data_IF_728130185801
#
_entry.id   IF_728130185801
#
_cell.length_a   1.000
_cell.length_b   1.000
_cell.length_c   1.000
_cell.angle_alpha   90.00
_cell.angle_beta   90.00
_cell.angle_gamma   90.00
#
_symmetry.space_group_name_H-M   'P 1'
#
loop_
_entity.id
_entity.type
_entity.pdbx_description
1 polymer ?
#
# COMPACT_ATOMS: atom_id res chain seq x y z
N UNK A 1 8.05 -5.84 -8.62
CA UNK A 1 8.87 -4.97 -8.59
C UNK A 1 7.38 -3.92 -8.84
N UNK A 2 7.21 -3.35 -7.62
CA UNK A 2 6.02 -1.86 -8.00
C UNK A 2 6.46 -0.75 -8.10
N UNK A 3 5.44 0.01 -8.57
CA UNK A 3 5.52 1.39 -7.96
C UNK A 3 4.06 2.20 -7.14
N UNK A 4 4.23 3.28 -6.37
CA UNK A 4 3.31 3.87 -6.13
C UNK A 4 2.56 4.71 -7.10
N UNK A 5 1.97 4.63 -7.21
CA UNK A 5 0.95 5.94 -8.06
C UNK A 5 0.06 6.86 -7.60
N UNK A 6 0.59 7.89 -6.80
CA UNK A 6 0.22 9.01 -5.96
C UNK A 6 -0.20 9.87 -6.36
N UNK A 7 -1.93 10.48 -6.23
CA UNK A 7 -2.09 11.63 -6.25
C UNK A 7 -3.77 11.82 -6.00
N UNK A 8 -4.49 10.30 -6.42
CA UNK A 8 -6.07 9.87 -5.94
C UNK A 8 -6.18 10.65 -4.40
N UNK A 9 -5.08 10.33 -3.64
CA UNK A 9 -4.88 10.49 -1.95
C UNK A 9 -4.56 11.97 -1.44
N UNK A 10 -4.00 13.14 -2.69
CA UNK A 10 -3.73 14.11 -2.27
C UNK A 10 -4.47 14.86 -1.66
N UNK A 11 -4.06 15.79 -0.98
CA UNK A 11 -4.98 17.23 -0.36
C UNK A 11 -6.06 16.62 0.57
N UNK A 12 -5.15 16.18 1.63
CA UNK A 12 -5.96 15.54 2.80
C UNK A 12 -6.89 16.47 3.42
N UNK A 13 -6.21 18.06 3.41
CA UNK A 13 -7.30 19.41 4.03
C UNK A 13 -8.41 19.88 3.25
N UNK A 14 -8.77 18.97 2.39
CA UNK A 14 -9.98 19.48 1.45
C UNK A 14 -10.22 18.15 0.91
N UNK A 15 -11.60 17.48 1.59
CA UNK A 15 -12.02 16.53 1.45
C UNK A 15 -13.84 16.88 1.37
N UNK A 16 -14.38 16.09 0.31
CA UNK A 16 -14.12 15.52 -0.71
C UNK A 16 -13.19 16.06 -1.83
N UNK A 17 -13.12 17.67 -1.29
CA UNK A 17 -11.97 18.10 -2.67
C UNK A 17 -12.78 18.68 -4.02
N UNK A 18 -11.40 19.04 -4.76
CA UNK A 18 -11.81 18.88 -6.13
C UNK A 18 -11.13 18.28 -7.26
N UNK A 19 -11.44 17.34 -7.89
CA UNK A 19 -10.53 16.83 -9.48
C UNK A 19 -9.76 17.63 -10.03
N UNK A 20 -8.50 17.86 -10.12
CA UNK A 20 -7.44 18.46 -10.82
C UNK A 20 -7.51 19.84 -10.25
N UNK A 21 -7.50 19.96 -8.72
CA UNK A 21 -7.50 21.13 -7.67
C UNK A 21 -6.29 20.90 -6.72
N UNK A 22 -7.23 19.59 -5.81
CA UNK A 22 -6.95 19.19 -4.81
C UNK A 22 -6.08 17.62 -4.98
N UNK A 23 -6.65 16.69 -5.81
CA UNK A 23 -6.27 15.71 -6.28
C UNK A 23 -6.49 15.20 -7.72
N UNK A 24 -5.75 14.42 -8.35
CA UNK A 24 -5.77 13.91 -9.55
C UNK A 24 -5.33 12.26 -9.86
N UNK A 25 -6.07 11.68 -10.53
CA UNK A 25 -5.52 10.18 -10.71
C UNK A 25 -4.56 10.06 -11.72
N UNK A 26 -3.84 9.05 -11.55
CA UNK A 26 -2.61 8.53 -12.13
C UNK A 26 -2.66 9.12 -13.63
N UNK A 27 -1.37 9.04 -14.36
CA UNK A 27 -1.33 9.22 -15.94
C UNK A 27 -0.89 8.11 -16.22
N UNK A 28 -2.09 7.02 -17.32
CA UNK A 28 -2.47 5.92 -17.98
C UNK A 28 -0.73 6.03 -18.61
N UNK A 29 -0.31 6.85 -19.67
CA UNK A 29 0.88 6.79 -20.54
C UNK A 29 2.06 6.44 -19.60
N UNK A 30 2.05 7.17 -18.32
CA UNK A 30 3.35 7.11 -17.75
C UNK A 30 3.32 6.25 -16.85
N UNK A 31 1.99 5.29 -16.26
CA UNK A 31 2.07 4.20 -15.92
C UNK A 31 2.64 3.10 -16.81
N UNK A 32 2.02 3.26 -18.39
CA UNK A 32 2.53 2.59 -19.35
C UNK A 32 4.01 2.12 -19.72
N UNK A 33 4.69 3.65 -19.37
CA UNK A 33 6.25 3.52 -19.70
C UNK A 33 6.75 2.69 -18.87
N UNK A 34 6.55 2.72 -17.75
CA UNK A 34 6.68 1.83 -15.78
C UNK A 34 6.87 0.85 -16.57
N UNK A 35 5.69 0.21 -17.30
CA UNK A 35 5.40 -1.30 -17.26
C UNK A 35 6.12 -1.40 -18.15
N UNK A 36 6.90 -0.92 -19.68
CA UNK A 36 7.85 -0.54 -20.36
C UNK A 36 9.11 -0.98 -20.23
N UNK A 37 9.32 -0.85 -18.69
CA UNK A 37 10.58 -0.80 -17.98
C UNK A 37 10.55 -2.23 -17.46
N UNK A 38 9.47 -3.05 -16.89
CA UNK A 38 9.24 -4.15 -16.66
C UNK A 38 8.80 -3.95 -15.09
N UNK A 39 8.09 -3.17 -14.60
CA UNK A 39 6.98 -3.00 -13.70
C UNK A 39 5.57 -3.44 -13.62
N UNK A 40 5.76 -4.42 -12.75
CA UNK A 40 4.14 -5.25 -13.39
C UNK A 40 3.35 -5.03 -11.76
N UNK A 41 3.63 -4.21 -10.94
CA UNK A 41 2.34 -4.23 -9.79
C UNK A 41 2.46 -2.56 -9.98
N UNK A 42 0.94 -2.25 -9.65
CA UNK A 42 0.96 -0.76 -9.37
C UNK A 42 0.12 -0.10 -8.11
N UNK A 43 0.60 0.26 -7.10
CA UNK A 43 -0.24 0.61 -5.81
C UNK A 43 -0.91 2.23 -6.16
N UNK A 44 -2.17 2.24 -6.38
CA UNK A 44 -3.07 3.68 -6.19
C UNK A 44 -3.67 4.17 -5.05
N UNK A 45 -3.43 5.03 -4.67
CA UNK A 45 -4.04 5.54 -3.58
C UNK A 45 -5.67 6.35 -3.85
N UNK A 46 -6.07 6.25 -2.58
CA UNK A 46 -7.71 7.18 -3.39
C UNK A 46 -7.38 7.29 -1.44
N UNK A 47 -8.96 8.48 -1.44
CA UNK A 47 -9.46 8.82 -0.29
C UNK A 47 -11.09 7.62 -0.06
N UNK A 48 -10.68 7.47 1.07
CA UNK A 48 -12.44 6.99 1.38
C UNK A 48 -13.65 8.00 0.97
N UNK A 49 -13.45 9.05 1.79
CA UNK A 49 -14.36 10.13 1.48
C UNK A 49 -14.85 10.83 0.19
N UNK A 50 -13.88 10.70 -1.07
CA UNK A 50 -13.98 10.79 -2.22
C UNK A 50 -15.05 9.58 -2.57
N UNK A 51 -14.24 8.09 -2.36
CA UNK A 51 -15.29 7.22 -3.30
C UNK A 51 -16.10 6.78 -2.84
N UNK A 52 -16.62 7.64 -1.17
CA UNK A 52 -18.02 7.47 -0.19
C UNK A 52 -18.18 8.41 0.92
N UNK A 53 -18.84 9.61 -0.01
CA UNK A 53 -18.91 10.17 0.36
C UNK A 53 -19.59 10.72 2.12
N UNK A 54 -20.80 9.77 2.35
CA UNK A 54 -21.21 9.69 3.63
C UNK A 54 -20.67 8.06 3.80
N UNK A 55 -20.50 7.78 5.26
CA UNK A 55 -20.54 6.50 5.88
C UNK A 55 -21.94 5.46 5.20
N UNK A 56 -21.67 4.54 4.58
CA UNK A 56 -23.33 3.62 3.76
C UNK A 56 -23.54 3.71 3.34
N UNK A 57 -23.19 5.47 2.70
CA UNK A 57 -23.97 5.78 1.65
C UNK A 57 -23.32 4.96 0.59
N UNK A 58 -23.93 5.52 -1.35
CA UNK A 58 -23.60 4.92 -2.31
C UNK A 58 -21.84 5.63 -2.64
N UNK A 59 -20.99 4.31 -3.04
CA UNK A 59 -19.68 5.07 -4.04
C UNK A 59 -19.90 6.52 -4.70
N UNK A 60 -19.44 6.83 -5.13
CA UNK A 60 -19.27 8.25 -6.06
C UNK A 60 -18.85 8.09 -7.26
N UNK A 61 -19.78 8.26 -7.78
CA UNK A 61 -19.79 7.58 -9.50
C UNK A 61 -18.41 8.20 -9.92
N UNK A 62 -18.44 9.46 -9.95
CA UNK A 62 -17.26 10.08 -10.79
C UNK A 62 -15.78 9.56 -10.29
N UNK A 63 -15.71 9.64 -8.85
CA UNK A 63 -14.27 9.39 -8.02
C UNK A 63 -14.21 7.11 -9.25
N UNK A 64 -15.22 6.69 -8.59
CA UNK A 64 -14.95 5.14 -8.96
C UNK A 64 -14.59 5.06 -10.43
N UNK A 65 -15.85 6.17 -11.48
CA UNK A 65 -14.93 6.07 -12.82
C UNK A 65 -13.91 6.25 -13.42
N UNK A 66 -13.70 7.49 -12.44
CA UNK A 66 -12.00 7.83 -13.50
C UNK A 66 -10.67 7.45 -12.68
N UNK A 67 -11.12 6.66 -11.04
CA UNK A 67 -10.34 5.53 -10.86
C UNK A 67 -10.53 4.32 -11.36
N UNK A 68 -11.58 3.64 -11.72
CA UNK A 68 -11.33 2.44 -12.65
C UNK A 68 -10.67 2.64 -13.94
N UNK A 69 -10.99 3.42 -14.49
CA UNK A 69 -10.20 4.41 -16.31
C UNK A 69 -8.88 3.55 -15.95
N UNK A 70 -8.21 4.11 -15.21
CA UNK A 70 -6.54 3.59 -14.44
C UNK A 70 -6.42 1.96 -14.28
N UNK A 71 -7.44 1.55 -13.41
CA UNK A 71 -7.07 0.01 -12.99
C UNK A 71 -7.45 -0.62 -14.48
N UNK A 72 -8.55 -0.10 -15.11
CA UNK A 72 -8.43 -1.00 -16.16
C UNK A 72 -7.69 -0.90 -17.28
N UNK A 73 -7.08 0.27 -17.69
CA UNK A 73 -6.15 0.36 -18.49
C UNK A 73 -4.95 -0.16 -17.83
N UNK A 74 -4.17 -0.23 -17.04
CA UNK A 74 -3.44 -0.68 -16.32
C UNK A 74 -3.77 -2.71 -16.15
N UNK A 75 -3.97 -3.26 -15.30
CA UNK A 75 -4.89 -4.67 -15.59
C UNK A 75 -4.36 -5.15 -17.21
N UNK A 76 -5.41 -4.60 -18.10
CA UNK A 76 -5.30 -4.67 -19.73
C UNK A 76 -4.16 -5.21 -20.01
N UNK A 77 -3.09 -4.06 -19.10
CA UNK A 77 -1.40 -4.30 -19.73
C UNK A 77 -0.82 -5.62 -19.47
N UNK A 78 -1.83 -6.43 -17.86
CA UNK A 78 -1.15 -7.76 -17.73
C UNK A 78 -0.85 -7.46 -16.39
N UNK A 79 -0.04 -6.03 -15.65
CA UNK A 79 0.00 -5.67 -14.51
C UNK A 79 -0.81 -5.91 -13.33
N UNK A 80 -0.69 -5.64 -11.61
CA UNK A 80 -1.06 -5.33 -11.36
C UNK A 80 -1.87 -4.57 -10.52
N UNK A 81 -2.89 -4.05 -10.20
CA UNK A 81 -3.15 -2.80 -9.53
C UNK A 81 -3.86 -3.14 -7.82
N UNK A 82 -3.18 -2.54 -7.13
CA UNK A 82 -3.53 -2.04 -5.66
C UNK A 82 -4.25 -1.23 -5.89
N UNK A 83 -5.59 -1.60 -5.21
CA UNK A 83 -6.09 -0.22 -4.44
C UNK A 83 -6.28 -0.10 -3.26
N UNK A 84 -5.74 1.00 -2.82
CA UNK A 84 -5.17 1.61 -1.26
C UNK A 84 -6.14 2.56 -0.81
N UNK A 85 -7.19 2.57 -0.05
CA UNK A 85 -7.82 3.36 0.49
C UNK A 85 -6.44 4.50 1.60
N UNK A 86 -5.98 5.55 1.14
CA UNK A 86 -5.21 6.15 1.77
C UNK A 86 -5.40 6.62 3.01
N UNK A 87 -5.73 5.93 4.05
CA UNK A 87 -6.36 6.54 5.09
C UNK A 87 -6.52 6.56 6.57
N UNK A 88 -5.24 5.51 6.40
CA UNK A 88 -4.40 5.57 8.06
C UNK A 88 -5.81 5.23 9.60
N UNK A 89 -6.03 4.18 8.71
CA UNK A 89 -7.39 3.60 9.46
C UNK A 89 -8.17 4.62 9.87
N UNK A 90 -8.93 5.45 9.28
CA UNK A 90 -9.64 6.75 9.47
C UNK A 90 -10.63 7.63 8.44
N UNK A 91 -11.78 7.17 9.33
CA UNK A 91 -12.83 8.74 7.90
C UNK A 91 -13.12 9.77 8.72
N UNK A 92 -12.70 10.69 8.04
CA UNK A 92 -12.91 12.11 8.42
C UNK A 92 -11.84 12.44 9.91
N UNK A 93 -11.16 12.32 10.19
CA UNK A 93 -10.30 11.88 11.01
C UNK A 93 -10.46 10.62 12.01
N UNK A 94 -11.60 10.38 12.17
CA UNK A 94 -12.43 9.38 13.16
C UNK A 94 -11.74 7.84 12.86
N UNK A 95 -11.41 7.40 14.03
CA UNK A 95 -11.15 5.60 13.76
C UNK A 95 -12.03 5.15 13.53
N UNK A 96 -11.64 4.00 12.63
CA UNK A 96 -12.21 2.75 12.65
C UNK A 96 -12.85 2.25 13.90
N UNK A 97 -13.53 1.84 14.16
CA UNK A 97 -13.99 0.86 15.74
C UNK A 97 -14.51 1.96 16.63
N UNK A 98 -14.03 3.33 16.53
CA UNK A 98 -14.92 4.34 17.25
C UNK A 98 -16.59 4.31 16.89
N UNK A 99 -17.11 5.18 17.90
CA UNK A 99 -18.83 5.27 17.55
C UNK A 99 -19.14 6.61 16.50
N UNK A 100 -17.86 7.00 15.89
CA UNK A 100 -18.06 7.75 15.03
C UNK A 100 -18.27 7.37 13.17
N UNK A 101 -17.15 6.29 13.96
CA UNK A 101 -16.78 5.24 12.07
C UNK A 101 -16.33 3.80 12.88
N UNK A 102 -17.76 3.33 13.02
CA UNK A 102 -18.31 2.08 13.61
C UNK A 102 -17.43 0.80 12.10
N UNK A 103 -16.98 -0.07 12.78
CA UNK A 103 -16.89 -1.30 11.80
C UNK A 103 -17.62 -1.46 11.00
N UNK A 104 -18.85 -1.62 10.80
CA UNK A 104 -19.58 -1.74 10.13
C UNK A 104 -19.73 -0.77 8.93
N UNK A 105 -19.39 0.63 9.21
CA UNK A 105 -19.22 1.51 8.07
C UNK A 105 -18.08 0.82 7.24
N UNK A 106 -16.84 0.57 7.70
CA UNK A 106 -15.95 0.01 6.91
C UNK A 106 -15.55 -1.21 5.83
N UNK A 107 -16.91 -2.25 6.43
CA UNK A 107 -17.04 -3.66 6.17
C UNK A 107 -18.34 -3.31 4.97
N UNK A 108 -18.80 -1.83 5.23
CA UNK A 108 -19.91 -1.63 3.83
C UNK A 108 -19.15 -0.67 2.75
N UNK A 109 -18.45 -0.26 2.87
CA UNK A 109 -17.17 0.52 1.57
C UNK A 109 -16.64 -0.45 1.45
N UNK A 110 -15.63 -1.57 2.11
CA UNK A 110 -15.17 -2.74 1.45
C UNK A 110 -15.94 -3.32 0.48
N UNK A 111 -17.33 -3.86 0.69
CA UNK A 111 -18.15 -4.69 0.27
C UNK A 111 -18.43 -4.18 -0.88
N UNK A 112 -18.70 -2.40 -0.77
CA UNK A 112 -19.03 -2.00 -2.25
C UNK A 112 -18.23 -1.83 -3.12
N UNK A 113 -16.52 -1.52 -2.99
CA UNK A 113 -15.89 -1.73 -3.51
C UNK A 113 -15.19 -2.78 -3.79
N UNK A 114 -15.50 -4.05 -3.05
CA UNK A 114 -14.93 -5.46 -4.03
C UNK A 114 -16.62 -5.56 -5.10
N UNK A 115 -17.38 -5.07 -5.00
CA UNK A 115 -18.77 -5.46 -6.03
C UNK A 115 -18.16 -4.90 -7.40
N UNK A 116 -17.36 -3.52 -7.21
CA UNK A 116 -16.74 -2.65 -8.55
C UNK A 116 -15.82 -4.11 -9.07
N UNK A 117 -14.91 -4.51 -8.44
CA UNK A 117 -13.95 -5.07 -8.87
C UNK A 117 -13.26 -6.31 -8.98
N UNK A 118 -14.55 -7.07 -8.26
CA UNK A 118 -14.39 -8.20 -7.45
C UNK A 118 -13.89 -9.64 -9.35
N UNK A 119 -14.55 -9.15 -10.21
CA UNK A 119 -14.01 -9.82 -11.73
C UNK A 119 -12.49 -9.87 -12.15
N UNK A 120 -12.15 -9.01 -11.61
CA UNK A 120 -10.75 -8.13 -12.05
C UNK A 120 -9.56 -8.91 -11.06
N UNK A 121 -9.34 -10.20 -11.85
CA UNK A 121 -8.00 -10.96 -10.74
C UNK A 121 -7.10 -10.08 -11.00
N UNK A 122 -6.39 -9.30 -11.59
CA UNK A 122 -5.42 -8.50 -11.52
C UNK A 122 -5.44 -7.37 -10.49
N UNK A 123 -6.40 -6.93 -10.11
CA UNK A 123 -7.27 -6.05 -8.89
C UNK A 123 -6.52 -6.88 -7.15
N UNK A 124 -5.78 -6.27 -6.33
CA UNK A 124 -5.62 -7.01 -4.99
C UNK A 124 -6.31 -5.64 -4.40
N UNK A 125 -6.58 -5.80 -2.95
CA UNK A 125 -7.43 -4.53 -2.10
C UNK A 125 -6.04 -4.54 -1.06
N UNK A 126 -5.63 -3.89 -0.94
CA UNK A 126 -4.52 -3.39 0.13
C UNK A 126 -6.24 -2.42 1.08
N UNK A 127 -6.18 -2.96 2.43
CA UNK A 127 -7.36 -2.95 3.29
C UNK A 127 -7.05 -1.04 3.63
N UNK A 128 -6.11 -0.87 4.06
CA UNK A 128 -6.16 0.76 4.04
C UNK A 128 -4.47 1.12 4.19
N UNK A 129 -4.52 2.48 3.72
CA UNK A 129 -3.20 2.53 4.40
C UNK A 129 -2.91 2.72 5.85
N UNK A 130 -1.61 2.65 6.54
CA UNK A 130 -0.66 2.66 7.45
C UNK A 130 -2.09 3.04 8.75
N UNK A 131 -2.19 2.22 9.55
CA UNK A 131 -3.12 1.81 10.47
C UNK A 131 -2.26 2.67 11.85
N UNK A 132 -2.33 3.69 12.48
CA UNK A 132 -1.58 3.75 13.85
C UNK A 132 -2.42 4.60 14.82
N UNK A 133 -1.54 5.16 16.09
CA UNK A 133 -2.61 5.70 16.93
C UNK A 133 -3.85 4.89 17.38
N UNK A 134 -4.22 3.18 17.50
CA UNK A 134 -5.28 2.89 18.05
C UNK A 134 -4.34 1.31 18.30
N UNK A 135 -5.66 0.77 19.15
CA UNK A 135 -5.38 -0.31 19.82
C UNK A 135 -5.08 -1.41 19.08
N UNK A 136 -3.63 -2.18 18.76
CA UNK A 136 -3.69 -2.98 17.71
C UNK A 136 -4.67 -4.21 17.52
N UNK A 137 -5.42 -4.42 18.57
CA UNK A 137 -6.44 -5.58 18.33
C UNK A 137 -7.73 -4.99 17.65
N UNK A 138 -8.35 -3.92 17.90
CA UNK A 138 -8.98 -3.40 17.45
C UNK A 138 -8.91 -3.32 16.06
N UNK A 139 -7.85 -2.88 15.41
CA UNK A 139 -7.43 -2.84 14.16
C UNK A 139 -7.71 -4.44 13.36
N UNK A 140 -6.53 -5.34 14.13
CA UNK A 140 -6.91 -6.39 13.36
C UNK A 140 -8.45 -7.19 13.47
N UNK A 141 -9.20 -6.82 14.55
CA UNK A 141 -10.67 -6.82 14.11
C UNK A 141 -10.99 -6.23 13.13
N UNK A 142 -11.11 -5.06 12.93
CA UNK A 142 -11.81 -4.22 11.81
C UNK A 142 -11.15 -4.84 10.41
N UNK A 143 -10.35 -5.58 10.40
CA UNK A 143 -8.95 -5.80 9.14
C UNK A 143 -9.80 -7.07 8.68
N UNK A 144 -10.10 -8.13 9.90
CA UNK A 144 -10.67 -9.13 9.81
C UNK A 144 -12.37 -9.16 9.23
N UNK A 145 -12.63 -8.45 9.81
CA UNK A 145 -14.41 -7.98 9.53
C UNK A 145 -14.51 -7.89 8.20
N UNK A 146 -13.32 -6.32 7.86
CA UNK A 146 -13.20 -6.43 6.18
C UNK A 146 -13.14 -7.43 5.17
N UNK A 147 -12.04 -8.17 5.46
CA UNK A 147 -12.06 -9.78 4.81
C UNK A 147 -13.08 -10.14 4.91
N UNK A 148 -13.82 -10.43 5.82
CA UNK A 148 -14.98 -11.75 5.60
C UNK A 148 -16.36 -11.04 4.70
N UNK A 149 -16.14 -9.80 4.64
CA UNK A 149 -17.10 -9.15 3.69
C UNK A 149 -16.89 -8.30 2.33
N UNK A 150 -15.26 -8.65 2.08
CA UNK A 150 -15.05 -8.97 0.86
C UNK A 150 -15.18 -10.29 0.34
N UNK A 151 -15.27 -11.01 1.18
CA UNK A 151 -15.10 -12.51 0.81
C UNK A 151 -16.69 -13.15 0.44
N UNK A 152 -17.56 -12.39 1.33
CA UNK A 152 -19.32 -12.16 1.23
C UNK A 152 -19.49 -12.29 0.03
N UNK A 153 -18.84 -11.27 -0.88
CA UNK A 153 -19.26 -10.92 -2.22
C UNK A 153 -18.87 -11.64 -3.33
N UNK A 154 -18.30 -12.98 -3.11
CA UNK A 154 -17.21 -14.16 -4.00
C UNK A 154 -16.34 -13.55 -4.43
N UNK A 155 -15.41 -11.78 -4.56
CA UNK A 155 -14.65 -11.82 -4.87
C UNK A 155 -13.48 -12.61 -4.14
N UNK A 156 -12.19 -13.40 -4.88
CA UNK A 156 -11.28 -13.99 -5.18
C UNK A 156 -10.32 -13.33 -5.39
N UNK A 157 -9.96 -11.72 -5.89
CA UNK A 157 -8.25 -10.94 -5.13
C UNK A 157 -7.63 -11.47 -3.84
N UNK A 158 -6.57 -10.91 -4.40
CA UNK A 158 -5.27 -10.78 -3.24
C UNK A 158 -5.75 -9.46 -2.12
N UNK A 159 -5.86 -9.99 -1.01
CA UNK A 159 -6.00 -8.53 0.15
C UNK A 159 -4.70 -8.62 0.85
N UNK A 160 -4.18 -7.47 1.05
CA UNK A 160 -3.16 -7.02 1.86
C UNK A 160 -3.47 -6.45 3.04
N UNK A 161 -3.01 -6.98 4.06
CA UNK A 161 -3.32 -6.67 5.56
C UNK A 161 -2.41 -5.68 6.27
N UNK A 162 -2.12 -4.58 6.19
CA UNK A 162 -1.27 -4.09 7.10
C UNK A 162 -1.25 -4.15 8.41
N UNK A 163 -0.09 -3.60 9.25
CA UNK A 163 -0.19 -3.48 10.94
C UNK A 163 -0.84 -1.84 11.57
N UNK A 164 -0.71 -2.00 12.77
CA UNK A 164 -0.58 -1.02 13.42
C UNK A 164 0.76 -0.29 13.35
N UNK A 165 1.19 0.80 13.68
CA UNK A 165 2.31 1.64 13.83
C UNK A 165 2.68 2.17 12.50
N UNK A 166 2.37 2.89 11.94
CA UNK A 166 2.44 3.12 10.70
C UNK A 166 3.17 2.00 9.28
N UNK A 167 2.44 0.34 9.91
CA UNK A 167 2.42 -0.52 9.38
C UNK A 167 3.97 -0.62 8.77
N UNK A 168 4.95 -0.60 9.85
CA UNK A 168 6.58 -0.70 9.51
C UNK A 168 7.26 -1.88 10.04
N UNK A 169 7.88 -2.34 8.84
CA UNK A 169 8.55 -3.67 9.18
C UNK A 169 9.47 -3.92 10.00
N UNK A 170 9.86 -3.01 10.56
CA UNK A 170 11.20 -2.80 11.39
C UNK A 170 10.51 -2.41 13.04
N UNK A 171 9.25 -2.33 12.83
CA UNK A 171 8.38 -2.58 14.26
C UNK A 171 7.43 -3.59 14.59
N UNK A 172 7.31 -4.70 13.79
CA UNK A 172 6.26 -5.60 13.24
C UNK A 172 6.35 -6.18 14.49
N UNK A 173 7.10 -7.17 14.89
CA UNK A 173 7.35 -7.96 16.39
C UNK A 173 7.87 -7.06 17.52
N UNK A 174 9.02 -7.53 18.22
CA UNK A 174 10.14 -7.10 19.45
C UNK A 174 10.36 -5.70 19.77
N UNK A 175 9.90 -4.94 18.69
CA UNK A 175 10.42 -3.47 18.55
C UNK A 175 9.41 -2.53 18.49
N UNK A 176 7.80 -3.28 19.00
CA UNK A 176 6.62 -2.71 18.84
C UNK A 176 6.82 -1.78 19.96
N UNK A 177 6.52 -0.40 19.90
CA UNK A 177 6.09 0.59 20.90
C UNK A 177 4.90 0.96 20.44
N UNK A 178 3.89 0.59 20.20
CA UNK A 178 2.03 0.81 20.15
C UNK A 178 1.53 -0.27 20.83
N UNK A 179 1.70 -0.49 21.91
CA UNK A 179 1.26 -1.70 22.55
C UNK A 179 1.25 -3.07 22.29
N UNK A 180 0.14 -4.02 21.52
CA UNK A 180 0.43 -5.27 21.44
C UNK A 180 1.19 -5.55 19.84
N UNK A 181 2.06 -5.93 19.78
CA UNK A 181 2.82 -6.14 18.37
C UNK A 181 1.56 -6.86 17.39
N UNK A 182 1.83 -6.50 16.18
CA UNK A 182 1.48 -6.81 15.09
C UNK A 182 1.47 -8.21 14.72
N UNK A 183 3.00 -9.01 14.93
CA UNK A 183 2.94 -10.67 15.10
C UNK A 183 2.54 -11.11 15.73
N UNK A 184 1.98 -10.74 17.07
CA UNK A 184 1.15 -11.24 18.11
C UNK A 184 -0.16 -10.88 17.65
N UNK A 185 -0.63 -10.00 17.65
CA UNK A 185 -2.13 -9.80 17.42
C UNK A 185 -2.79 -9.99 16.06
N UNK A 186 -1.99 -10.40 14.57
CA UNK A 186 -2.19 -10.64 13.74
C UNK A 186 -2.49 -12.38 13.63
N UNK A 187 -2.24 -13.30 14.50
CA UNK A 187 -1.90 -14.65 14.74
C UNK A 187 -3.52 -14.93 15.51
N UNK A 188 -4.08 -13.82 15.86
CA UNK A 188 -5.78 -13.94 16.74
C UNK A 188 -6.71 -14.47 15.75
N UNK A 189 -6.15 -12.88 14.46
CA UNK A 189 -7.55 -13.18 13.60
C UNK A 189 -7.20 -14.14 12.46
N UNK A 190 -5.85 -14.08 11.92
CA UNK A 190 -5.26 -14.88 10.39
C UNK A 190 -4.34 -16.12 10.59
N UNK A 191 -4.16 -16.98 9.67
CA UNK A 191 -3.86 -17.89 9.34
C UNK A 191 -3.31 -18.02 8.19
N UNK A 192 -2.17 -19.19 7.74
CA UNK A 192 -2.38 -19.92 6.16
C UNK A 192 -3.00 -20.36 5.64
N UNK A 193 -4.34 -20.61 6.34
CA UNK A 193 -5.88 -21.50 6.10
C UNK A 193 -6.63 -19.85 5.55
N UNK A 194 -6.30 -18.66 5.51
CA UNK A 194 -6.18 -18.02 5.35
C UNK A 194 -6.77 -17.44 3.54
N UNK A 195 -7.41 -17.89 2.70
CA UNK A 195 -7.00 -17.42 1.42
C UNK A 195 -7.28 -16.00 0.69
N UNK A 196 -5.68 -15.78 0.01
CA UNK A 196 -5.40 -15.44 -0.70
C UNK A 196 -5.42 -13.79 -0.08
N UNK A 197 -4.80 -14.40 0.90
CA UNK A 197 -4.14 -13.10 2.25
C UNK A 197 -2.63 -12.68 2.04
N UNK A 198 -1.99 -12.10 2.03
CA UNK A 198 -0.78 -11.16 2.39
C UNK A 198 -1.19 -10.57 3.36
N UNK A 199 0.46 -10.14 4.24
CA UNK A 199 0.78 -8.92 5.14
C UNK A 199 1.48 -7.79 4.25
N UNK A 200 1.23 -6.75 4.41
CA UNK A 200 1.95 -5.64 3.84
C UNK A 200 2.68 -4.72 5.02
N UNK A 201 3.89 -4.54 4.82
CA UNK A 201 4.72 -3.78 5.47
C UNK A 201 5.36 -2.81 4.77
N UNK A 202 5.44 -1.00 5.41
CA UNK A 202 6.48 -0.51 4.78
C UNK A 202 7.61 -0.38 5.17
N UNK A 203 8.51 -0.02 4.36
CA UNK A 203 10.06 0.31 5.18
C UNK A 203 10.70 1.87 4.68
N UNK A 204 10.92 2.87 5.28
CA UNK A 204 12.04 4.01 5.03
C UNK A 204 13.29 3.40 5.75
N UNK A 205 14.18 4.30 5.86
CA UNK A 205 15.53 4.41 6.08
C UNK A 205 16.64 5.26 6.79
N UNK A 206 15.57 6.50 6.50
CA UNK A 206 15.81 7.52 7.56
C UNK A 206 15.89 7.24 9.08
N UNK A 207 16.34 8.93 9.71
CA UNK A 207 17.00 8.65 11.03
C UNK A 207 15.74 7.65 11.97
N UNK A 208 14.13 7.98 11.50
CA UNK A 208 13.06 7.84 12.24
C UNK A 208 12.22 7.30 11.38
N UNK A 209 12.52 6.32 10.09
CA UNK A 209 12.14 4.97 9.12
C UNK A 209 10.78 5.90 8.86
N UNK A 210 10.27 7.35 8.66
CA UNK A 210 9.09 7.81 8.33
C UNK A 210 9.33 8.42 6.98
N UNK A 211 10.75 8.25 6.37
CA UNK A 211 10.75 8.78 4.88
C UNK A 211 10.73 9.92 4.60
N UNK A 212 11.11 10.49 5.38
CA UNK A 212 11.10 12.70 5.28
C UNK A 212 12.15 13.21 5.25
N UNK A 213 13.52 12.78 5.61
CA UNK A 213 14.62 12.81 5.47
C UNK A 213 15.37 12.09 4.66
N UNK A 214 16.49 13.05 3.83
CA UNK A 214 17.28 12.97 2.84
C UNK A 214 18.36 12.05 3.18
N UNK A 215 18.07 11.17 4.33
CA UNK A 215 19.04 9.96 4.77
C UNK A 215 19.05 8.22 4.62
N UNK A 216 19.91 7.14 4.30
CA UNK A 216 19.55 6.07 4.73
C UNK A 216 20.24 5.32 5.51
N UNK A 217 20.59 5.51 6.57
CA UNK A 217 21.17 5.43 7.95
C UNK A 217 21.15 3.70 8.42
N UNK A 218 19.99 3.35 8.19
CA UNK A 218 19.81 2.35 8.78
C UNK A 218 20.15 0.78 7.82
N UNK A 219 21.70 1.10 7.65
CA UNK A 219 22.30 -0.40 7.57
C UNK A 219 22.75 -1.46 8.71
N UNK A 220 23.12 -2.68 7.96
CA UNK A 220 22.49 -3.46 6.96
C UNK A 220 21.14 -3.16 7.19
N UNK A 221 20.47 -2.45 5.18
CA UNK A 221 18.95 -2.07 5.55
C UNK A 221 18.16 -3.34 5.32
N UNK A 222 18.93 -4.23 5.38
CA UNK A 222 17.66 -5.36 5.27
C UNK A 222 17.38 -6.30 6.64
N UNK A 223 18.28 -5.63 7.82
CA UNK A 223 18.16 -5.98 8.95
C UNK A 223 16.61 -5.35 9.49
N UNK A 224 16.16 -4.23 8.71
CA UNK A 224 14.83 -4.18 9.22
C UNK A 224 13.30 -4.82 8.81
N UNK A 225 13.78 -5.76 7.91
CA UNK A 225 12.67 -6.43 7.68
C UNK A 225 12.98 -8.07 8.16
N UNK A 226 13.84 -8.52 9.05
CA UNK A 226 14.66 -9.84 9.52
C UNK A 226 13.29 -10.36 9.93
N UNK A 227 13.01 -9.59 11.18
CA UNK A 227 11.83 -10.40 12.05
C UNK A 227 10.13 -10.33 11.48
N UNK A 228 9.73 -9.32 10.40
CA UNK A 228 8.94 -9.86 9.70
C UNK A 228 9.16 -11.20 9.16
N UNK A 229 10.11 -11.12 8.13
CA UNK A 229 10.68 -12.44 7.47
C UNK A 229 10.16 -13.54 8.12
N UNK A 230 11.25 -13.56 9.13
CA UNK A 230 11.34 -14.90 9.70
C UNK A 230 9.85 -15.42 10.85
N UNK A 231 8.75 -14.10 10.50
CA UNK A 231 7.82 -13.95 11.19
C UNK A 231 6.81 -14.98 10.77
N UNK A 232 6.88 -14.52 8.98
CA UNK A 232 6.05 -14.86 7.90
C UNK A 232 6.59 -16.70 7.83
N UNK A 233 7.85 -17.31 7.85
CA UNK A 233 8.19 -18.20 7.74
C UNK A 233 7.84 -18.97 9.05
N UNK A 234 7.68 -19.06 9.96
CA UNK A 234 7.48 -19.62 11.15
C UNK A 234 5.74 -19.84 11.03
N UNK A 235 5.10 -18.94 10.64
CA UNK A 235 3.53 -19.13 10.41
C UNK A 235 2.61 -19.61 9.37
N UNK A 236 3.69 -19.68 7.95
CA UNK A 236 3.63 -20.15 6.73
C UNK A 236 2.81 -19.26 5.87
N UNK A 237 2.98 -17.82 6.73
CA UNK A 237 2.51 -16.33 5.62
C UNK A 237 2.96 -15.80 5.20
N UNK A 238 2.49 -15.34 3.69
CA UNK A 238 2.90 -14.39 2.78
C UNK A 238 3.17 -12.54 3.09
N UNK A 239 3.72 -12.05 2.51
CA UNK A 239 4.30 -10.89 2.96
C UNK A 239 4.13 -10.27 1.44
N UNK A 240 4.03 -8.81 1.56
CA UNK A 240 4.28 -8.18 0.40
C UNK A 240 4.58 -6.44 1.36
N UNK A 241 5.86 -5.88 0.74
CA UNK A 241 6.42 -4.38 1.10
C UNK A 241 5.87 -3.50 0.11
N UNK A 242 4.52 -2.93 0.65
CA UNK A 242 3.65 -1.84 0.12
C UNK A 242 4.70 -0.63 -0.12
N UNK A 243 5.68 0.02 0.68
CA UNK A 243 6.12 1.20 0.24
C UNK A 243 7.77 0.71 0.65
N UNK A 244 8.70 1.34 -0.49
CA UNK A 244 10.00 1.64 0.07
C UNK A 244 10.61 2.93 -0.67
N UNK A 245 11.35 4.03 0.49
CA UNK A 245 11.81 5.07 -0.72
C UNK A 245 13.43 4.96 -0.39
N UNK A 246 14.10 6.29 -0.92
CA UNK A 246 15.48 6.87 -0.36
C UNK A 246 15.71 8.01 -1.71
N UNK A 247 16.29 9.00 -0.97
CA UNK A 247 17.40 9.55 -2.02
C UNK A 247 18.36 9.51 -2.64
N UNK A 248 18.29 9.94 -3.86
CA UNK A 248 19.36 9.96 -4.98
C UNK A 248 20.40 9.81 -4.60
N UNK A 249 21.17 9.30 -3.26
CA UNK A 249 22.14 9.13 -3.50
C UNK A 249 23.32 7.66 -2.96
N UNK A 250 24.34 7.65 -3.30
CA UNK A 250 25.31 6.50 -3.33
C UNK A 250 25.22 5.33 -1.85
N UNK A 251 24.48 6.17 -0.46
CA UNK A 251 24.11 5.43 0.83
C UNK A 251 22.83 4.67 0.30
N UNK A 252 21.52 5.44 0.34
CA UNK A 252 20.32 5.19 -0.33
C UNK A 252 20.11 3.99 -1.24
N UNK A 253 21.23 4.46 -2.46
CA UNK A 253 21.72 3.32 -3.39
C UNK A 253 21.22 1.91 -3.09
N UNK A 254 22.92 1.78 -2.61
CA UNK A 254 23.30 0.97 -0.99
C UNK A 254 22.91 -0.01 -0.88
N UNK A 255 21.68 1.00 0.55
CA UNK A 255 20.71 0.06 1.13
C UNK A 255 19.64 -0.23 0.60
N UNK A 256 18.94 0.28 -0.79
CA UNK A 256 18.06 -0.45 -1.49
C UNK A 256 18.26 -1.46 -1.95
N UNK A 257 19.36 -1.44 -2.82
CA UNK A 257 19.45 -2.84 -3.36
C UNK A 257 19.99 -3.94 -2.22
N UNK A 258 20.44 -3.65 -1.10
CA UNK A 258 20.96 -4.25 -0.77
C UNK A 258 19.22 -5.01 -0.18
N UNK A 259 18.66 -4.24 0.72
CA UNK A 259 17.04 -4.50 0.57
C UNK A 259 16.31 -5.51 -0.61
N UNK A 260 16.47 -4.95 -1.89
CA UNK A 260 15.77 -5.65 -2.76
C UNK A 260 16.23 -7.49 -2.49
N UNK A 261 17.73 -7.43 -2.65
CA UNK A 261 18.75 -8.44 -2.99
C UNK A 261 18.08 -9.70 -1.65
N UNK A 262 17.75 -9.41 -0.37
CA UNK A 262 17.55 -10.01 0.68
C UNK A 262 15.57 -10.34 0.20
N UNK A 263 14.76 -9.30 -0.24
CA UNK A 263 13.88 -9.60 -0.39
C UNK A 263 13.47 -11.04 -1.93
N UNK A 264 14.30 -10.79 -2.69
CA UNK A 264 14.49 -11.85 -3.83
C UNK A 264 15.05 -13.42 -3.20
N UNK A 265 15.98 -13.16 -2.40
CA UNK A 265 16.38 -14.59 -1.35
C UNK A 265 15.40 -14.93 -0.49
N UNK A 266 13.93 -14.55 -0.17
CA UNK A 266 12.66 -14.79 0.33
C UNK A 266 11.42 -14.56 -0.23
N UNK A 267 11.79 -14.79 -1.63
CA UNK A 267 10.42 -14.49 -2.33
C UNK A 267 9.30 -15.71 -2.41
N UNK A 268 9.92 -16.52 -1.98
CA UNK A 268 8.96 -17.93 -1.11
C UNK A 268 8.08 -17.19 -0.26
N UNK A 269 8.36 -16.31 0.69
CA UNK A 269 7.35 -15.55 1.33
C UNK A 269 6.98 -14.16 1.32
N UNK A 270 7.81 -13.85 0.02
CA UNK A 270 7.80 -11.95 0.30
C UNK A 270 7.40 -12.05 -1.69
N UNK A 271 5.69 -11.31 -1.52
CA UNK A 271 5.33 -11.68 -2.79
C UNK A 271 5.86 -10.50 -4.18
N UNK A 272 6.29 -9.26 -3.05
CA UNK A 272 7.04 -8.32 -3.49
C UNK A 272 7.42 -7.16 -2.70
N UNK A 273 7.52 -5.93 -3.91
CA UNK A 273 7.76 -4.98 -2.96
C UNK A 273 7.50 -3.92 -4.14
N UNK A 274 7.00 -2.74 -3.92
CA UNK A 274 6.47 -1.05 -4.33
C UNK A 274 7.14 0.12 -4.47
N UNK A 275 7.87 0.91 -4.57
CA UNK A 275 8.71 2.02 -4.62
C UNK A 275 7.68 2.99 -3.96
N UNK A 276 7.76 3.99 -3.08
CA UNK A 276 7.25 5.58 -2.82
C UNK A 276 8.26 6.36 -3.65
N UNK A 277 7.54 7.23 -4.58
CA UNK A 277 6.34 7.07 -5.12
C UNK A 277 6.62 7.41 -6.69
N UNK A 278 6.02 7.20 -7.58
CA UNK A 278 5.22 7.96 -9.19
C UNK A 278 4.60 9.04 -9.12
N UNK A 279 4.03 9.58 -10.14
CA UNK A 279 2.26 10.16 -9.70
C UNK A 279 2.59 11.09 -10.58
N UNK A 280 1.13 11.96 -11.44
CA UNK A 280 1.51 13.53 -12.15
C UNK A 280 1.88 14.20 -11.40
N UNK A 281 1.86 14.76 -9.83
CA UNK A 281 1.99 15.80 -8.77
C UNK A 281 3.48 15.57 -8.00
N UNK A 282 3.88 14.93 -7.84
CA UNK A 282 5.20 14.43 -7.13
C UNK A 282 5.81 15.55 -7.85
N UNK A 283 6.19 15.96 -8.83
CA UNK A 283 7.01 16.97 -9.89
C UNK A 283 8.62 15.33 -9.57
N UNK A 284 9.70 16.27 -10.29
CA UNK A 284 10.95 15.87 -9.79
C UNK A 284 11.74 16.19 -8.19
N UNK A 285 11.48 15.38 -7.37
CA UNK A 285 11.76 15.14 -6.12
C UNK A 285 12.66 14.05 -5.92
N UNK A 286 13.12 13.91 -4.89
CA UNK A 286 14.06 12.91 -4.08
C UNK A 286 13.59 12.05 -4.36
N UNK A 287 12.34 11.62 -4.31
CA UNK A 287 11.67 10.10 -4.41
C UNK A 287 10.95 10.07 -5.31
N UNK A 288 10.42 10.79 -6.12
CA UNK A 288 9.92 10.57 -7.72
C UNK A 288 10.64 9.82 -8.64
N UNK A 289 9.98 9.13 -9.05
CA UNK A 289 10.01 7.40 -10.43
C UNK A 289 9.52 8.33 -11.65
N UNK A 290 8.75 9.36 -11.20
CA UNK A 290 7.75 9.03 -12.22
C UNK A 290 8.21 9.95 -13.56
N UNK A 291 8.27 9.17 -14.89
CA UNK A 291 8.84 9.58 -16.62
C UNK A 291 8.18 10.63 -16.64
N UNK A 292 9.19 11.59 -17.36
CA UNK A 292 8.97 12.90 -17.81
C UNK A 292 7.73 12.30 -19.55
N UNK A 293 7.53 13.50 -19.91
CA UNK A 293 6.86 13.46 -21.22
C UNK A 293 7.69 12.71 -22.27
N UNK A 294 8.84 12.60 -22.32
CA UNK A 294 9.63 11.91 -22.94
C UNK A 294 9.66 10.68 -23.03
N UNK A 295 9.22 10.29 -21.59
CA UNK A 295 9.61 9.13 -21.20
C UNK A 295 10.94 8.19 -20.62
N UNK A 296 11.70 9.54 -19.81
CA UNK A 296 12.83 9.74 -19.22
C UNK A 296 12.49 9.28 -17.37
N UNK A 297 13.26 8.47 -17.08
CA UNK A 297 12.70 8.21 -15.99
C UNK A 297 13.81 8.77 -14.69
N UNK A 298 13.66 9.69 -13.78
CA UNK A 298 14.88 9.54 -12.69
C UNK A 298 15.75 8.49 -12.60
N UNK A 299 16.92 8.85 -11.70
CA UNK A 299 17.86 8.38 -11.54
C UNK A 299 18.06 7.11 -10.78
N UNK A 300 16.66 6.80 -9.33
CA UNK A 300 15.81 5.58 -8.87
C UNK A 300 15.72 4.07 -9.75
N UNK A 301 15.23 4.78 -10.63
CA UNK A 301 14.57 3.74 -11.96
C UNK A 301 15.80 2.89 -12.20
N UNK A 302 16.98 3.04 -12.37
CA UNK A 302 18.21 2.31 -13.02
C UNK A 302 18.98 1.53 -11.49
N UNK A 303 18.83 2.06 -10.22
CA UNK A 303 18.35 1.22 -9.03
C UNK A 303 17.33 0.11 -8.82
N UNK A 304 16.23 0.10 -9.30
CA UNK A 304 15.36 -0.76 -9.24
C UNK A 304 15.42 -1.71 -10.78
N UNK A 305 15.70 -1.14 -12.00
CA UNK A 305 15.67 -2.14 -13.06
C UNK A 305 16.33 -3.63 -13.37
N UNK A 306 17.04 -3.81 -12.17
CA UNK A 306 17.87 -5.39 -12.29
C UNK A 306 16.86 -6.29 -11.21
N UNK A 307 15.69 -5.64 -10.60
CA UNK A 307 15.05 -6.16 -9.85
C UNK A 307 13.70 -6.63 -10.65
N UNK A 308 13.73 -5.88 -11.73
CA UNK A 308 12.04 -6.24 -12.60
C UNK A 308 11.72 -7.20 -12.95
#
# INVERSE_FOLDING_TARGET
LGVNEAGGEFGEGHLPGVYNTHYIYPNIDAISASIEQGVNVIRMGLRWERFQHELYGELTEFDVTEYKKVVDATTAKGAVVIIDPHNYARYNDNLIGSEEVPIEAFTDFWTKVAEVFKDNEKVWFGLVNEPHDMETDDWFKAARAAVDAIRATGAENKILIPGNGWDGAWSWGSQAWYGESNAEVALRYFSSEDKNIAFEVHQYFDSDYSGTHDSCEKRPCQNNLKEFVDWLKTNDLKGWVGEIGGTLDDECKGCVQELLEYLQENNEYILGVTWWAAGPWWGHNAYSVEPNDKKEFPGQMAWLKPFL
#
